data_IF_078286989499
#
_entry.id   IF_078286989499
#
_cell.length_a   1.000
_cell.length_b   1.000
_cell.length_c   1.000
_cell.angle_alpha   90.00
_cell.angle_beta   90.00
_cell.angle_gamma   90.00
#
_symmetry.space_group_name_H-M   'P 1'
#
loop_
_entity.id
_entity.type
_entity.pdbx_description
1 polymer ?
#
# COMPACT_ATOMS: atom_id res chain seq x y z
N UNK A 1 15.15 -1.39 8.44
CA UNK A 1 16.10 -1.48 9.87
C UNK A 1 15.73 -3.30 9.85
N UNK A 2 14.41 -3.57 10.08
CA UNK A 2 14.76 -4.80 10.76
C UNK A 2 14.60 -5.83 9.88
N UNK A 3 14.67 -5.49 8.84
CA UNK A 3 14.43 -6.73 7.28
C UNK A 3 13.32 -6.86 6.97
N UNK A 4 12.38 -6.79 7.52
CA UNK A 4 10.85 -6.81 7.33
C UNK A 4 10.13 -7.24 5.93
N UNK A 5 11.08 -6.84 5.13
CA UNK A 5 10.71 -6.38 3.62
C UNK A 5 11.25 -7.87 3.08
N UNK A 6 12.31 -8.08 3.20
CA UNK A 6 12.86 -9.26 2.88
C UNK A 6 12.63 -10.57 1.78
N UNK A 7 11.27 -10.77 2.24
CA UNK A 7 10.98 -12.26 2.11
C UNK A 7 9.67 -11.41 0.96
N UNK A 8 9.65 -10.56 0.58
CA UNK A 8 8.75 -9.90 -0.40
C UNK A 8 9.40 -8.86 -1.28
N UNK A 9 10.51 -8.35 -1.60
CA UNK A 9 11.20 -7.86 -2.14
C UNK A 9 12.29 -8.90 -3.19
N UNK A 10 11.83 -8.30 -4.65
CA UNK A 10 13.19 -9.16 -5.59
C UNK A 10 13.37 -8.01 -5.76
N UNK A 11 14.97 -8.35 -6.07
CA UNK A 11 16.13 -7.18 -6.28
C UNK A 11 15.79 -7.23 -8.15
N UNK A 12 16.05 -5.92 -8.67
CA UNK A 12 15.84 -5.57 -10.45
C UNK A 12 16.87 -4.58 -10.53
N UNK A 13 17.69 -5.43 -11.54
CA UNK A 13 18.77 -4.81 -12.67
C UNK A 13 18.03 -3.81 -13.47
N UNK A 14 19.16 -2.32 -13.21
CA UNK A 14 18.43 -1.14 -13.99
C UNK A 14 19.27 -1.00 -14.81
N UNK A 15 19.60 -1.06 -16.06
CA UNK A 15 20.84 -0.40 -17.41
C UNK A 15 20.37 0.70 -17.83
N UNK A 16 20.64 1.91 -17.48
CA UNK A 16 20.21 3.33 -18.02
C UNK A 16 21.82 3.31 -18.74
N UNK A 17 21.13 3.97 -19.96
CA UNK A 17 22.25 5.15 -20.77
C UNK A 17 22.28 6.46 -20.47
N UNK A 18 22.98 7.35 -20.99
CA UNK A 18 22.90 8.20 -21.01
C UNK A 18 24.22 9.02 -21.47
N UNK A 19 23.54 10.00 -22.69
CA UNK A 19 24.49 10.27 -23.17
C UNK A 19 25.95 11.00 -22.01
N UNK A 20 27.09 11.42 -22.59
CA UNK A 20 28.47 11.84 -22.24
C UNK A 20 28.60 12.98 -22.49
N UNK A 21 28.04 13.96 -21.63
CA UNK A 21 27.92 15.87 -21.81
C UNK A 21 29.49 15.98 -21.82
N UNK A 22 30.90 15.07 -22.05
CA UNK A 22 32.36 15.78 -21.82
C UNK A 22 32.50 15.57 -23.61
N UNK A 23 31.91 14.05 -24.00
CA UNK A 23 32.10 13.56 -24.94
C UNK A 23 30.42 13.27 -25.78
N UNK A 24 29.81 13.96 -26.45
CA UNK A 24 28.55 13.71 -26.97
C UNK A 24 28.29 12.66 -27.83
N UNK A 25 29.58 12.31 -28.38
CA UNK A 25 29.29 10.60 -29.13
C UNK A 25 29.58 9.64 -28.84
N UNK A 26 29.57 9.66 -27.01
CA UNK A 26 30.06 8.36 -26.42
C UNK A 26 28.62 8.60 -25.47
N UNK A 27 28.15 6.91 -25.32
CA UNK A 27 26.88 6.66 -24.40
C UNK A 27 27.63 5.96 -22.99
N UNK A 28 27.17 6.65 -21.80
CA UNK A 28 27.67 5.99 -20.36
C UNK A 28 26.98 5.04 -19.99
N UNK A 29 27.20 3.99 -19.82
CA UNK A 29 26.25 3.15 -19.86
C UNK A 29 26.23 2.87 -18.08
N UNK A 30 25.37 2.71 -17.25
CA UNK A 30 24.92 2.58 -15.43
C UNK A 30 24.48 1.41 -15.29
N UNK A 31 25.04 0.68 -14.78
CA UNK A 31 24.48 -0.95 -14.36
C UNK A 31 23.82 -0.29 -12.68
N UNK A 32 22.74 -0.68 -12.15
CA UNK A 32 22.34 -0.34 -10.64
C UNK A 32 21.60 -1.49 -10.48
N UNK A 33 21.60 -1.63 -9.15
CA UNK A 33 20.31 -2.32 -8.62
C UNK A 33 19.41 -1.75 -7.87
N UNK A 34 18.15 -2.11 -7.72
CA UNK A 34 17.18 -1.78 -7.11
C UNK A 34 16.22 -2.93 -5.87
N UNK A 35 16.94 -2.85 -4.53
CA UNK A 35 16.66 -3.62 -3.84
C UNK A 35 16.43 -3.29 -2.61
N UNK A 36 16.12 -1.51 -2.54
CA UNK A 36 15.57 -1.03 -1.55
C UNK A 36 14.80 -0.02 -2.02
N UNK A 37 13.69 0.76 -1.27
CA UNK A 37 12.67 1.55 -1.43
C UNK A 37 13.47 2.79 -0.95
N UNK A 38 13.59 3.66 -2.35
CA UNK A 38 14.14 5.10 -1.94
C UNK A 38 13.26 6.23 -1.38
N UNK A 39 12.01 6.03 -1.23
CA UNK A 39 10.96 6.78 -0.30
C UNK A 39 11.14 6.96 1.31
N UNK A 40 11.83 6.07 1.92
CA UNK A 40 11.44 6.22 3.36
C UNK A 40 12.58 7.27 3.85
N UNK A 41 12.49 8.01 4.92
CA UNK A 41 13.32 9.18 5.28
C UNK A 41 13.42 9.06 6.93
N UNK A 42 14.85 8.83 7.28
CA UNK A 42 15.20 8.27 8.91
C UNK A 42 15.38 9.74 9.64
N UNK A 43 15.60 10.57 8.90
CA UNK A 43 15.47 12.18 9.47
C UNK A 43 13.78 13.32 9.40
N UNK A 44 12.64 12.58 9.19
CA UNK A 44 11.45 12.71 9.41
C UNK A 44 11.18 13.57 11.03
N UNK A 45 10.70 14.76 11.13
CA UNK A 45 10.49 14.71 12.62
C UNK A 45 9.34 15.86 11.74
N UNK A 46 8.58 16.13 13.38
CA UNK A 46 6.98 17.05 12.87
C UNK A 46 7.61 18.23 12.65
N UNK A 47 8.59 18.83 13.09
CA UNK A 47 9.00 20.22 13.21
C UNK A 47 9.48 20.25 11.79
N UNK A 48 9.62 19.53 11.24
CA UNK A 48 10.24 19.49 9.69
C UNK A 48 9.17 19.08 8.88
N UNK A 49 8.18 18.39 9.22
CA UNK A 49 6.72 18.39 8.86
C UNK A 49 6.05 19.69 8.85
N UNK A 50 5.98 20.01 9.88
CA UNK A 50 5.71 21.95 10.24
C UNK A 50 5.93 23.43 9.15
N UNK A 51 7.30 22.81 8.45
CA UNK A 51 7.50 24.08 7.41
C UNK A 51 6.62 23.41 6.32
N UNK A 52 6.46 22.29 6.26
CA UNK A 52 6.18 22.09 4.78
C UNK A 52 5.08 22.99 4.48
N UNK A 53 4.91 23.54 2.81
CA UNK A 53 3.77 24.43 3.07
C UNK A 53 2.58 23.28 1.76
N UNK A 54 1.30 23.90 1.79
CA UNK A 54 0.33 23.18 1.61
C UNK A 54 -0.11 23.35 0.13
N UNK A 55 -0.28 22.16 -0.46
CA UNK A 55 -0.20 22.37 -2.23
C UNK A 55 -1.60 22.68 -2.55
N UNK A 56 -2.88 22.39 -1.71
CA UNK A 56 -4.36 22.43 -2.20
C UNK A 56 -4.35 23.86 -1.26
N UNK A 57 -4.25 25.18 -1.96
CA UNK A 57 -4.31 26.47 -1.36
C UNK A 57 -5.77 26.57 -1.59
N UNK A 58 -6.89 26.27 -2.52
CA UNK A 58 -7.96 26.68 -3.01
C UNK A 58 -9.04 26.45 -1.71
N UNK A 59 -9.71 27.50 -1.38
CA UNK A 59 -11.33 27.97 -0.60
C UNK A 59 -10.99 28.54 0.73
N UNK A 60 -11.63 28.28 1.53
CA UNK A 60 -11.71 29.76 2.53
C UNK A 60 -11.37 29.04 3.44
N UNK A 61 -10.72 27.72 4.22
CA UNK A 61 -10.16 27.03 4.60
C UNK A 61 -8.79 26.49 4.67
N UNK A 62 -8.09 27.01 3.76
CA UNK A 62 -7.40 26.62 3.45
C UNK A 62 -7.01 24.82 3.20
N UNK A 63 -5.86 24.70 2.35
CA UNK A 63 -5.71 23.24 2.60
C UNK A 63 -4.74 22.50 3.47
N UNK A 64 -4.56 21.67 3.67
CA UNK A 64 -3.58 20.64 4.98
C UNK A 64 -2.70 19.75 4.82
N UNK A 65 -2.96 19.51 3.08
CA UNK A 65 -2.15 18.22 2.10
C UNK A 65 -0.58 19.18 2.17
N UNK A 66 0.39 18.21 2.24
CA UNK A 66 1.61 18.85 1.76
C UNK A 66 2.54 17.39 1.38
N UNK A 67 3.69 17.67 0.66
CA UNK A 67 4.67 16.56 0.65
C UNK A 67 4.77 15.65 1.50
N UNK A 68 4.95 16.04 2.62
CA UNK A 68 5.23 15.26 4.21
C UNK A 68 3.80 13.99 4.58
N UNK A 69 2.61 14.39 4.08
CA UNK A 69 1.53 14.12 4.27
C UNK A 69 0.74 12.94 3.40
N UNK A 70 1.40 13.31 2.17
CA UNK A 70 0.61 12.50 1.22
C UNK A 70 1.96 11.19 0.15
N UNK A 71 1.48 10.34 0.28
CA UNK A 71 1.59 9.13 -1.07
C UNK A 71 2.97 9.73 -2.02
N UNK A 72 3.58 9.31 -1.93
CA UNK A 72 4.71 9.60 -3.34
C UNK A 72 3.81 9.14 -4.38
N UNK A 73 4.15 10.30 -5.59
CA UNK A 73 4.28 9.59 -6.82
C UNK A 73 5.63 8.42 -7.19
N UNK A 74 5.22 7.04 -7.09
CA UNK A 74 6.12 5.91 -7.18
C UNK A 74 6.06 5.25 -8.73
N UNK A 75 7.40 4.92 -9.41
CA UNK A 75 7.21 3.73 -10.07
C UNK A 75 6.95 2.46 -9.41
N UNK A 76 7.01 1.87 -9.60
CA UNK A 76 6.87 -0.25 -8.99
C UNK A 76 5.67 -1.33 -9.56
N UNK A 77 6.39 -2.56 -9.04
CA UNK A 77 5.46 -3.97 -9.44
C UNK A 77 5.24 -3.97 -8.67
N UNK A 78 4.00 -5.25 -8.35
CA UNK A 78 3.85 -6.51 -7.42
C UNK A 78 3.44 -7.36 -8.85
N UNK A 79 3.73 -8.50 -7.61
CA UNK A 79 3.08 -9.84 -8.33
C UNK A 79 2.75 -10.57 -7.24
N UNK A 80 1.37 -11.40 -7.63
CA UNK A 80 0.58 -11.90 -6.46
C UNK A 80 0.35 -13.35 -7.64
N UNK A 81 0.46 -14.76 -7.34
CA UNK A 81 0.49 -15.86 -7.82
C UNK A 81 -1.06 -16.25 -7.12
N UNK A 82 -2.22 -16.36 -8.10
CA UNK A 82 -3.32 -17.23 -7.59
C UNK A 82 -3.21 -17.94 -8.50
N UNK A 83 -3.52 -19.27 -7.38
CA UNK A 83 -3.82 -20.81 -7.55
C UNK A 83 -5.40 -21.24 -7.47
N UNK A 84 -6.07 -21.98 -8.13
CA UNK A 84 -7.22 -23.10 -7.34
C UNK A 84 -6.45 -23.96 -6.85
N UNK A 85 -7.24 -24.74 -6.25
CA UNK A 85 -6.88 -26.05 -5.52
C UNK A 85 -6.36 -27.28 -5.91
N UNK A 86 -7.13 -27.16 -7.50
CA UNK A 86 -6.25 -28.11 -8.31
C UNK A 86 -5.15 -27.93 -8.73
N UNK A 87 -4.50 -26.74 -9.06
CA UNK A 87 -3.25 -25.90 -9.72
C UNK A 87 -2.10 -25.80 -8.27
N UNK A 88 -2.59 -26.31 -6.83
CA UNK A 88 -2.00 -26.51 -5.44
C UNK A 88 -1.21 -27.65 -5.92
N UNK A 89 -2.30 -28.41 -6.48
CA UNK A 89 -2.03 -30.22 -6.13
C UNK A 89 -1.45 -30.83 -7.47
N UNK A 90 -1.50 -30.12 -8.81
CA UNK A 90 -0.60 -30.47 -9.60
C UNK A 90 0.64 -29.80 -9.98
N UNK A 91 0.68 -28.67 -9.56
CA UNK A 91 1.89 -28.02 -9.28
C UNK A 91 2.88 -28.31 -7.84
N UNK A 92 2.42 -28.95 -6.89
CA UNK A 92 3.04 -29.07 -5.99
C UNK A 92 3.13 -27.93 -4.75
N UNK A 93 2.53 -26.67 -5.23
CA UNK A 93 2.73 -25.66 -4.65
C UNK A 93 2.09 -25.65 -3.21
N UNK A 94 2.54 -24.45 -2.48
CA UNK A 94 2.41 -24.34 -0.88
C UNK A 94 1.47 -23.05 -0.89
N UNK A 95 0.19 -22.51 -0.77
CA UNK A 95 -0.69 -21.51 -0.62
C UNK A 95 -0.01 -21.04 0.49
N UNK A 96 0.34 -19.72 0.83
CA UNK A 96 0.80 -18.77 1.39
C UNK A 96 -0.56 -18.27 2.37
N UNK A 97 -1.44 -17.45 1.75
CA UNK A 97 -2.82 -17.28 2.35
C UNK A 97 -4.12 -18.16 1.17
N UNK A 98 -5.18 -17.92 1.94
CA UNK A 98 -6.63 -17.86 1.29
C UNK A 98 -7.37 -16.37 0.90
N UNK A 99 -7.50 -16.38 -0.20
CA UNK A 99 -8.51 -14.85 -0.96
C UNK A 99 -10.01 -15.12 0.06
N UNK A 100 -10.01 -14.66 1.13
CA UNK A 100 -11.65 -14.78 1.26
C UNK A 100 -12.94 -13.83 0.76
N UNK A 101 -12.57 -12.69 0.91
CA UNK A 101 -13.76 -11.88 0.00
C UNK A 101 -13.11 -10.34 -0.44
N UNK A 102 -13.99 -9.97 -1.27
CA UNK A 102 -13.41 -8.42 -1.49
C UNK A 102 -15.02 -8.08 -2.55
N UNK A 103 -14.52 -6.22 -1.91
CA UNK A 103 -15.90 -5.67 -2.13
C UNK A 103 -15.36 -4.11 -2.41
N UNK A 104 -16.51 -3.90 -3.47
CA UNK A 104 -16.45 -2.59 -3.88
C UNK A 104 -17.63 -1.87 -3.50
N UNK A 105 -17.12 -0.60 -3.39
CA UNK A 105 -18.16 0.51 -2.89
C UNK A 105 -17.84 2.15 -3.64
N UNK A 106 -19.31 2.49 -3.78
CA UNK A 106 -18.91 4.04 -4.51
C UNK A 106 -19.48 4.71 -3.26
N UNK A 107 -18.19 5.75 -3.45
CA UNK A 107 -18.86 7.14 -3.01
C UNK A 107 -18.68 8.25 -3.51
N UNK A 108 -19.65 9.31 -3.09
CA UNK A 108 -18.97 11.22 -4.09
C UNK A 108 -17.68 10.99 -4.65
N UNK A 109 -17.55 11.38 -5.54
CA UNK A 109 -15.74 11.83 -6.10
C UNK A 109 -15.51 12.70 -5.65
N UNK A 110 -15.88 13.79 -4.95
CA UNK A 110 -15.50 14.88 -4.12
C UNK A 110 -14.60 13.90 -2.77
N UNK A 111 -15.56 13.09 -2.56
CA UNK A 111 -14.72 12.85 -1.10
C UNK A 111 -14.01 11.17 -1.46
N UNK A 112 -13.66 11.01 -2.48
CA UNK A 112 -12.85 9.80 -2.81
C UNK A 112 -12.23 8.80 -1.78
N UNK A 113 -11.54 9.39 -1.27
CA UNK A 113 -10.77 9.26 -0.05
C UNK A 113 -11.17 8.25 1.12
N UNK A 114 -12.46 8.48 1.21
CA UNK A 114 -13.02 7.93 2.20
C UNK A 114 -13.36 6.47 2.04
N UNK A 115 -13.73 6.18 1.01
CA UNK A 115 -14.03 5.12 0.05
C UNK A 115 -14.21 4.01 0.59
N UNK A 116 -12.92 3.52 1.68
CA UNK A 116 -12.56 2.20 2.46
C UNK A 116 -14.14 2.14 3.11
N UNK A 117 -14.46 3.43 3.99
CA UNK A 117 -15.59 3.58 5.11
C UNK A 117 -16.56 2.51 4.40
N UNK A 118 -16.85 3.19 3.39
CA UNK A 118 -18.33 2.15 2.33
C UNK A 118 -18.01 0.31 1.82
N UNK A 119 -16.77 0.16 1.85
CA UNK A 119 -16.09 -0.96 1.52
C UNK A 119 -16.16 -2.10 2.43
N UNK A 120 -15.19 -1.64 3.72
CA UNK A 120 -14.85 -2.59 4.65
C UNK A 120 -16.01 -3.58 5.61
N UNK A 121 -17.13 -2.97 5.86
CA UNK A 121 -18.06 -3.25 6.38
C UNK A 121 -18.47 -4.52 4.96
N UNK A 122 -18.59 -4.21 3.75
CA UNK A 122 -19.46 -5.01 2.68
C UNK A 122 -18.07 -6.16 2.80
N UNK A 123 -17.27 -6.31 2.57
CA UNK A 123 -16.11 -7.17 2.54
C UNK A 123 -16.00 -7.75 4.09
N UNK A 124 -16.43 -7.26 5.02
CA UNK A 124 -16.28 -8.20 6.83
C UNK A 124 -17.74 -9.12 6.42
N UNK A 125 -18.43 -8.26 6.17
CA UNK A 125 -20.09 -9.40 5.58
C UNK A 125 -19.99 -10.27 4.81
N UNK A 126 -19.19 -10.24 3.84
CA UNK A 126 -18.90 -11.47 3.01
C UNK A 126 -18.01 -12.39 3.64
N UNK A 127 -16.99 -11.71 4.20
CA UNK A 127 -16.43 -13.18 4.86
C UNK A 127 -16.95 -14.20 6.16
N UNK A 128 -18.10 -13.06 6.55
CA UNK A 128 -18.47 -13.89 7.96
C UNK A 128 -17.65 -12.91 9.34
N UNK A 129 -16.89 -12.19 8.96
CA UNK A 129 -16.13 -11.67 9.77
C UNK A 129 -16.60 -10.73 11.05
N UNK A 130 -16.23 -10.50 12.41
CA UNK A 130 -15.88 -9.11 12.56
C UNK A 130 -14.66 -8.40 12.87
N UNK A 131 -14.84 -7.08 12.44
CA UNK A 131 -13.53 -6.47 12.41
C UNK A 131 -12.41 -6.35 13.66
N UNK A 132 -12.56 -6.96 14.91
CA UNK A 132 -12.24 -7.83 15.87
C UNK A 132 -11.20 -8.90 15.59
N UNK A 133 -11.83 -9.44 14.58
CA UNK A 133 -10.95 -10.53 14.06
C UNK A 133 -9.55 -10.48 13.21
N UNK A 134 -9.89 -9.02 12.56
CA UNK A 134 -8.52 -8.66 11.43
C UNK A 134 -7.34 -8.43 12.82
N UNK A 135 -6.65 -9.16 12.32
CA UNK A 135 -5.00 -8.69 12.71
C UNK A 135 -4.14 -8.27 12.07
N UNK A 136 -4.75 -7.77 11.19
CA UNK A 136 -3.57 -6.89 10.19
C UNK A 136 -4.20 -6.23 9.35
N UNK A 137 -4.02 -4.86 8.82
CA UNK A 137 -4.77 -3.84 8.11
C UNK A 137 -4.18 -2.80 6.76
N UNK A 138 -3.73 -3.44 5.61
CA UNK A 138 -3.13 -2.57 4.82
C UNK A 138 -4.30 -1.70 4.43
N UNK A 139 -3.92 -0.66 4.89
CA UNK A 139 -4.88 0.85 4.83
C UNK A 139 -4.22 1.70 3.29
N UNK A 140 -4.29 1.93 2.11
CA UNK A 140 -3.58 2.57 1.56
C UNK A 140 -3.30 3.93 1.71
N UNK A 141 -2.64 4.69 2.12
CA UNK A 141 -2.31 5.95 2.13
C UNK A 141 -2.15 6.73 1.50
N UNK A 142 -3.07 7.28 0.21
CA UNK A 142 -3.00 8.42 -0.14
C UNK A 142 -2.88 9.92 0.21
N UNK A 143 -3.37 10.06 1.39
CA UNK A 143 -2.69 11.06 2.17
C UNK A 143 -3.63 10.90 3.80
N UNK A 144 -2.40 10.90 4.81
CA UNK A 144 -2.64 10.95 6.15
C UNK A 144 -3.75 11.34 6.87
N UNK A 145 -4.48 12.68 6.30
CA UNK A 145 -6.23 13.23 6.39
C UNK A 145 -7.08 11.95 5.76
N UNK A 146 -6.83 11.31 4.75
CA UNK A 146 -7.96 10.55 4.42
C UNK A 146 -7.61 8.99 4.97
N UNK A 147 -6.56 8.92 5.51
CA UNK A 147 -6.59 7.53 6.35
C UNK A 147 -6.75 8.19 7.54
N UNK A 148 -6.92 8.68 8.14
CA UNK A 148 -7.51 8.94 9.73
C UNK A 148 -8.99 9.09 9.59
N UNK A 149 -9.31 9.53 8.81
CA UNK A 149 -10.71 9.77 8.30
C UNK A 149 -11.10 8.22 8.80
N UNK A 150 -10.58 7.28 7.76
CA UNK A 150 -11.22 5.78 7.60
C UNK A 150 -11.00 5.31 8.84
N UNK A 151 -9.60 5.45 9.26
CA UNK A 151 -9.59 4.90 10.84
C UNK A 151 -10.43 5.17 12.20
N UNK A 152 -10.36 6.83 11.95
CA UNK A 152 -11.88 7.06 12.67
C UNK A 152 -12.97 6.67 12.80
N UNK A 153 -13.17 6.63 11.55
CA UNK A 153 -14.56 6.51 10.97
C UNK A 153 -15.31 4.87 10.86
N UNK A 154 -14.34 3.91 10.98
CA UNK A 154 -14.65 2.92 11.20
C UNK A 154 -14.17 2.22 12.76
N UNK A 155 -13.73 3.42 13.33
CA UNK A 155 -13.05 2.65 14.81
C UNK A 155 -12.41 1.60 14.57
N UNK A 156 -11.24 1.67 13.42
CA UNK A 156 -10.10 0.72 13.34
C UNK A 156 -9.28 0.71 14.63
N UNK A 157 -8.58 -0.58 14.73
CA UNK A 157 -7.35 -0.03 16.02
C UNK A 157 -5.99 0.03 14.97
N UNK A 158 -5.57 1.65 15.10
CA UNK A 158 -4.26 1.78 14.45
C UNK A 158 -3.58 1.18 14.58
N UNK A 159 -2.83 0.44 15.75
CA UNK A 159 -1.73 -0.60 15.98
C UNK A 159 -1.82 -1.54 14.93
N UNK A 160 -3.05 -2.10 14.00
CA UNK A 160 -3.38 -3.01 13.23
C UNK A 160 -2.85 -2.74 11.92
N UNK A 161 -2.89 -1.16 12.07
CA UNK A 161 -2.86 -0.49 10.53
C UNK A 161 -1.49 -0.16 9.76
N UNK A 162 -1.45 -0.30 8.81
CA UNK A 162 0.19 -0.32 8.33
C UNK A 162 1.38 -0.38 9.47
N UNK A 163 1.29 -1.65 9.80
CA UNK A 163 2.38 -1.61 10.96
C UNK A 163 3.86 -1.60 10.69
N UNK A 164 4.14 -2.23 9.05
CA UNK A 164 5.31 -1.70 8.68
C UNK A 164 5.47 -0.14 7.78
N UNK A 165 4.69 0.25 8.27
CA UNK A 165 4.51 1.68 7.48
C UNK A 165 3.59 1.60 5.80
N UNK A 166 3.39 3.17 5.31
CA UNK A 166 2.38 2.68 4.07
C UNK A 166 2.78 3.40 3.23
N UNK A 167 1.95 4.13 2.35
CA UNK A 167 2.02 5.06 1.18
C UNK A 167 2.95 6.35 1.27
N UNK A 168 2.67 6.81 2.72
CA UNK A 168 3.51 8.27 2.56
C UNK A 168 4.87 7.59 3.18
N UNK A 169 5.59 6.67 3.02
CA UNK A 169 6.53 6.26 3.46
C UNK A 169 7.48 5.71 2.17
N UNK A 170 6.52 4.30 1.79
CA UNK A 170 6.82 3.40 0.97
C UNK A 170 6.48 3.73 -0.57
N UNK A 171 5.44 4.36 -0.90
CA UNK A 171 5.22 4.95 -2.03
C UNK A 171 3.98 4.29 -2.56
N UNK A 172 3.25 4.72 -3.32
CA UNK A 172 1.78 4.52 -4.33
C UNK A 172 2.26 4.50 -5.62
N UNK A 173 2.49 2.95 -6.05
CA UNK A 173 2.75 3.32 -7.65
C UNK A 173 1.45 2.49 -7.92
N UNK A 174 0.02 3.63 -8.63
CA UNK A 174 -1.17 3.42 -8.77
C UNK A 174 -1.40 2.13 -9.17
N UNK A 175 -1.59 1.44 -10.18
CA UNK A 175 -1.20 0.11 -10.86
C UNK A 175 -1.01 -1.16 -9.75
N UNK A 176 0.26 -1.15 -9.39
CA UNK A 176 0.76 -2.14 -8.78
C UNK A 176 0.32 -2.21 -7.38
N UNK A 177 -0.55 -0.99 -6.67
CA UNK A 177 -0.16 -1.05 -4.96
C UNK A 177 -1.06 -1.83 -4.50
N UNK A 178 -1.97 -2.28 -4.88
CA UNK A 178 -3.18 -3.54 -4.55
C UNK A 178 -2.51 -4.69 -4.36
N UNK A 179 -1.17 -5.27 -5.41
CA UNK A 179 -0.52 -6.23 -5.26
C UNK A 179 0.88 -6.21 -4.29
N UNK A 180 1.31 -5.28 -4.53
CA UNK A 180 2.23 -5.21 -3.31
C UNK A 180 1.74 -5.19 -2.18
N UNK A 181 1.00 -3.99 -1.68
CA UNK A 181 0.25 -4.26 -0.39
C UNK A 181 -0.46 -5.65 0.31
N UNK A 182 -0.81 -6.79 -1.09
CA UNK A 182 -1.15 -7.78 -0.76
C UNK A 182 0.22 -8.46 -0.32
N UNK A 183 1.34 -8.91 -1.14
CA UNK A 183 2.13 -9.47 -0.88
C UNK A 183 2.87 -8.97 0.89
N UNK A 184 2.97 -7.64 1.30
CA UNK A 184 2.79 -7.43 2.40
C UNK A 184 2.04 -7.98 3.45
N UNK A 185 0.95 -7.66 3.03
CA UNK A 185 -0.07 -8.45 4.32
C UNK A 185 0.08 -9.80 4.49
N UNK A 186 0.34 -11.03 3.45
CA UNK A 186 0.61 -12.04 2.98
C UNK A 186 1.85 -12.79 3.51
N UNK A 187 2.48 -12.14 3.66
CA UNK A 187 4.05 -12.23 4.40
C UNK A 187 4.69 -11.51 5.78
N UNK A 188 3.77 -10.62 6.12
CA UNK A 188 3.75 -9.86 7.75
C UNK A 188 2.47 -11.03 8.08
N UNK A 189 1.48 -11.30 8.03
CA UNK A 189 0.54 -12.54 8.78
C UNK A 189 1.66 -13.65 8.97
N UNK A 190 2.12 -14.48 8.17
CA UNK A 190 2.80 -15.76 8.19
C UNK A 190 4.01 -15.18 9.50
N UNK A 191 5.00 -14.23 9.01
CA UNK A 191 5.91 -13.80 10.02
C UNK A 191 5.36 -13.76 11.78
N UNK A 192 4.02 -13.29 11.99
CA UNK A 192 3.52 -12.57 13.14
C UNK A 192 2.44 -14.28 13.48
N UNK A 193 2.38 -14.91 12.40
CA UNK A 193 1.23 -16.01 13.15
C UNK A 193 -0.27 -15.58 13.52
N UNK A 194 -0.72 -14.10 12.36
CA UNK A 194 -1.59 -13.94 13.17
C UNK A 194 -2.36 -14.60 11.42
N UNK A 195 -3.93 -14.33 11.55
CA UNK A 195 -4.90 -14.99 10.67
C UNK A 195 -5.57 -14.49 9.61
N UNK A 196 -5.92 -13.38 9.82
CA UNK A 196 -7.48 -12.73 9.13
C UNK A 196 -6.34 -11.29 8.73
N UNK A 197 -6.69 -10.64 7.62
CA UNK A 197 -5.69 -9.76 7.21
C UNK A 197 -6.71 -8.74 6.48
N UNK A 198 -7.02 -7.54 5.85
CA UNK A 198 -7.40 -7.11 4.82
C UNK A 198 -6.18 -5.68 4.31
N UNK A 199 -6.56 -5.79 2.78
CA UNK A 199 -6.29 -4.74 1.89
C UNK A 199 -6.99 -3.79 1.77
N UNK A 200 -7.14 -2.60 1.97
CA UNK A 200 -8.23 -1.91 1.63
C UNK A 200 -7.43 -0.51 1.18
N UNK A 201 -8.55 0.55 0.26
CA UNK A 201 -7.76 1.61 -0.65
C UNK A 201 -9.45 2.22 -1.17
N UNK A 202 -9.15 3.63 -1.01
CA UNK A 202 -9.29 4.50 -2.22
C UNK A 202 -9.29 4.38 -3.50
N UNK A 203 -10.26 4.77 -4.14
CA UNK A 203 -10.16 4.23 -6.10
C UNK A 203 -10.51 5.22 -6.30
N UNK A 204 -9.85 5.97 -7.76
CA UNK A 204 -10.39 7.53 -8.43
C UNK A 204 -11.57 7.42 -8.63
N UNK A 205 -12.21 8.35 -9.06
CA UNK A 205 -13.44 8.76 -9.46
C UNK A 205 -14.67 8.63 -7.83
N UNK A 206 -14.10 7.68 -6.55
CA UNK A 206 -15.57 7.93 -5.87
C UNK A 206 -15.91 6.28 -5.46
N UNK A 207 -14.56 5.68 -5.33
CA UNK A 207 -14.73 4.22 -4.96
C UNK A 207 -13.82 4.02 -3.98
N UNK A 208 -14.30 2.87 -3.02
CA UNK A 208 -13.67 1.80 -2.54
C UNK A 208 -13.32 1.06 -2.85
N UNK A 209 -12.31 -0.31 -2.31
CA UNK A 209 -11.86 -1.83 -2.21
C UNK A 209 -11.46 -2.27 -1.18
N UNK A 210 -12.20 -3.06 -0.25
CA UNK A 210 -11.29 -3.87 0.31
C UNK A 210 -11.86 -5.56 0.02
N UNK A 211 -10.33 -5.99 -0.19
CA UNK A 211 -10.27 -7.54 -0.26
C UNK A 211 -9.38 -8.37 1.68
N UNK A 212 -10.42 -9.80 2.01
CA UNK A 212 -9.48 -9.90 2.99
C UNK A 212 -8.95 -11.39 2.35
N UNK A 213 -8.36 -11.56 3.58
CA UNK A 213 -7.06 -13.03 3.11
C UNK A 213 -6.93 -13.69 4.56
N UNK A 214 -6.81 -14.90 4.52
CA UNK A 214 -6.51 -15.85 5.51
C UNK A 214 -5.19 -16.34 5.75
N UNK A 215 -4.17 -16.32 6.56
CA UNK A 215 -3.08 -16.82 6.48
C UNK A 215 -3.11 -18.38 6.81
N UNK A 216 -2.29 -19.31 5.99
CA UNK A 216 -2.15 -20.51 5.64
C UNK A 216 -0.81 -21.10 6.47
#
# INVERSE_FOLDING_TARGET
AAGEFKDEISPYEIVSHQPDLADGRRILTRNTVAEHDEGPRADTSVEGLAKLRPVFRNGQFGGTVTAGNSSQMSDGAGAVLLASAQALKDYGLTPLARFVSFSVAGVRPEVMGIGPIAAIPKALKQAGLTQDQLDWIELNEAFAAQSLAVIHDCGLDAAKVNPLGGAIALGHPLGATGAVRTATLVHGMRRRQQKYGMVTMCIGTGMGAAGIFEAL
#
